data_IF_229955432985
#
_entry.id   IF_229955432985
#
_cell.length_a   1.000
_cell.length_b   1.000
_cell.length_c   1.000
_cell.angle_alpha   90.00
_cell.angle_beta   90.00
_cell.angle_gamma   90.00
#
_symmetry.space_group_name_H-M   'P 1'
#
loop_
_entity.id
_entity.type
_entity.pdbx_description
1 polymer ?
#
# COMPACT_ATOMS: atom_id res chain seq x y z
N UNK A 1 22.93 -51.65 -43.65
CA UNK A 1 23.68 -50.11 -43.33
C UNK A 1 22.59 -49.09 -42.51
N UNK A 2 23.20 -48.77 -41.41
CA UNK A 2 22.78 -47.92 -40.23
C UNK A 2 22.22 -46.87 -40.80
N UNK A 3 21.25 -45.91 -40.22
CA UNK A 3 21.18 -44.46 -40.55
C UNK A 3 21.79 -43.44 -40.00
N UNK A 4 22.03 -42.43 -40.79
CA UNK A 4 21.94 -41.13 -39.80
C UNK A 4 21.46 -40.10 -40.83
N UNK A 5 20.16 -40.26 -39.55
CA UNK A 5 19.31 -38.26 -40.06
C UNK A 5 20.27 -37.67 -39.52
N UNK A 6 20.96 -36.42 -40.23
CA UNK A 6 21.40 -35.36 -39.85
C UNK A 6 20.63 -34.68 -39.37
N UNK A 7 20.81 -33.82 -38.31
CA UNK A 7 20.07 -33.24 -37.40
C UNK A 7 19.71 -31.68 -38.13
N UNK A 8 18.48 -31.52 -38.55
CA UNK A 8 17.62 -30.22 -38.98
C UNK A 8 18.35 -29.18 -37.95
N UNK A 9 19.09 -28.38 -38.44
CA UNK A 9 19.34 -26.83 -37.50
C UNK A 9 18.24 -26.65 -37.10
N UNK A 10 18.18 -26.52 -36.02
CA UNK A 10 17.35 -25.19 -35.62
C UNK A 10 17.94 -23.89 -35.75
N UNK A 11 17.18 -23.12 -36.51
CA UNK A 11 17.28 -21.78 -37.06
C UNK A 11 16.53 -20.89 -35.83
N UNK A 12 18.07 -20.79 -34.64
CA UNK A 12 17.99 -19.89 -33.73
C UNK A 12 18.08 -18.32 -34.02
N UNK A 13 16.77 -18.18 -34.91
CA UNK A 13 16.42 -16.58 -35.26
C UNK A 13 17.43 -15.56 -34.53
N UNK A 14 18.34 -14.88 -34.82
CA UNK A 14 19.25 -13.77 -34.19
C UNK A 14 18.55 -13.08 -34.24
N UNK A 15 18.02 -12.14 -33.49
CA UNK A 15 17.29 -10.98 -33.76
C UNK A 15 17.97 -9.91 -34.72
N UNK A 16 18.14 -9.94 -35.84
CA UNK A 16 18.44 -8.59 -36.61
C UNK A 16 19.25 -7.46 -36.29
N UNK A 17 19.88 -6.77 -36.28
CA UNK A 17 20.17 -5.24 -35.79
C UNK A 17 19.28 -4.15 -35.93
N UNK A 18 18.50 -4.65 -37.49
CA UNK A 18 16.65 -3.76 -37.36
C UNK A 18 15.89 -4.32 -36.87
N UNK A 19 15.54 -5.56 -36.44
CA UNK A 19 14.62 -5.73 -34.86
C UNK A 19 14.85 -4.99 -33.56
N UNK A 20 15.88 -5.49 -33.24
CA UNK A 20 16.87 -4.53 -31.98
C UNK A 20 16.46 -3.05 -32.44
N UNK A 21 16.33 -2.48 -33.13
CA UNK A 21 15.84 -1.30 -33.29
C UNK A 21 14.60 -1.62 -33.38
N UNK A 22 13.92 -1.54 -33.48
CA UNK A 22 12.42 -1.66 -33.80
C UNK A 22 12.26 -2.21 -32.60
N UNK A 23 12.45 -2.88 -31.29
CA UNK A 23 12.05 -3.43 -30.26
C UNK A 23 12.39 -2.24 -29.47
N UNK A 24 13.42 -1.30 -29.65
CA UNK A 24 13.86 -0.29 -28.86
C UNK A 24 12.69 1.05 -29.08
N UNK A 25 12.35 1.52 -30.39
CA UNK A 25 11.52 2.23 -30.85
C UNK A 25 10.50 2.07 -29.84
N UNK A 26 9.58 0.92 -30.09
CA UNK A 26 8.23 -0.33 -29.94
C UNK A 26 8.13 0.51 -27.72
N UNK A 27 9.30 0.04 -27.52
CA UNK A 27 9.45 0.34 -25.68
C UNK A 27 9.45 1.65 -25.38
N UNK A 28 10.28 2.35 -25.99
CA UNK A 28 10.27 4.09 -26.14
C UNK A 28 9.03 4.63 -25.70
N UNK A 29 8.02 3.92 -27.32
CA UNK A 29 6.75 4.50 -27.36
C UNK A 29 5.36 3.54 -26.55
N UNK A 30 5.62 2.96 -25.73
CA UNK A 30 5.27 2.22 -24.47
C UNK A 30 5.35 3.26 -23.76
N UNK A 31 6.38 3.23 -23.25
CA UNK A 31 7.00 4.14 -22.06
C UNK A 31 6.78 5.45 -21.98
N UNK A 32 6.54 6.13 -23.25
CA UNK A 32 5.96 7.79 -23.46
C UNK A 32 4.17 7.56 -23.38
N UNK A 33 3.57 6.71 -23.77
CA UNK A 33 1.89 6.55 -23.57
C UNK A 33 1.72 6.26 -21.99
N UNK A 34 2.56 5.40 -21.17
CA UNK A 34 2.36 5.08 -19.71
C UNK A 34 3.22 6.28 -19.00
N UNK A 35 3.90 7.45 -19.66
CA UNK A 35 4.12 8.73 -18.67
C UNK A 35 2.83 9.55 -19.40
N UNK A 36 2.25 9.60 -20.36
CA UNK A 36 0.84 9.98 -20.73
C UNK A 36 -0.25 9.35 -19.50
N UNK A 37 0.08 8.18 -19.69
CA UNK A 37 -1.23 8.15 -18.41
C UNK A 37 -1.30 8.40 -17.06
N UNK A 38 -0.23 8.47 -16.62
CA UNK A 38 0.48 9.41 -15.45
C UNK A 38 -0.07 10.07 -14.50
N UNK A 39 0.46 11.15 -16.16
CA UNK A 39 -0.24 12.57 -15.84
C UNK A 39 -1.34 12.96 -16.47
N UNK A 40 -2.32 11.85 -16.36
CA UNK A 40 -3.92 12.25 -16.71
C UNK A 40 -4.52 12.44 -15.12
N UNK A 41 -4.94 13.51 -14.94
CA UNK A 41 -5.92 13.75 -13.47
C UNK A 41 -6.64 12.70 -12.61
N UNK A 42 -7.39 12.00 -13.31
CA UNK A 42 -7.88 11.04 -12.55
C UNK A 42 -6.79 9.98 -11.59
N UNK A 43 -5.40 9.71 -12.68
CA UNK A 43 -4.63 9.28 -12.00
C UNK A 43 -3.75 9.64 -10.75
N UNK A 44 -3.83 10.95 -11.29
CA UNK A 44 -2.29 11.82 -10.31
C UNK A 44 -3.61 12.52 -9.05
N UNK A 45 -4.69 12.42 -8.91
CA UNK A 45 -5.84 12.66 -7.96
C UNK A 45 -5.58 11.39 -7.09
N UNK A 46 -6.13 9.83 -7.34
CA UNK A 46 -5.90 8.68 -7.30
C UNK A 46 -4.46 8.15 -6.29
N UNK A 47 -3.60 8.76 -7.06
CA UNK A 47 -2.13 8.37 -6.56
C UNK A 47 -1.65 8.97 -5.34
N UNK A 48 -2.60 11.06 -4.88
CA UNK A 48 -2.41 11.84 -4.13
C UNK A 48 -3.56 11.22 -3.21
N UNK A 49 -4.16 10.91 -3.30
CA UNK A 49 -5.28 9.90 -2.35
C UNK A 49 -4.22 9.36 -1.38
N UNK A 50 -3.76 8.25 -2.21
CA UNK A 50 -2.99 6.83 -2.11
C UNK A 50 -1.98 6.90 -1.06
N UNK A 51 -0.76 8.34 -1.54
CA UNK A 51 -0.38 9.19 -0.64
C UNK A 51 -0.85 9.40 0.67
N UNK A 52 -1.46 10.04 0.76
CA UNK A 52 -2.43 10.71 2.06
C UNK A 52 -2.26 9.82 2.78
N UNK A 53 -3.02 8.54 2.49
CA UNK A 53 -3.23 7.53 3.34
C UNK A 53 -2.34 6.85 3.41
N UNK A 54 -1.42 6.23 3.21
CA UNK A 54 0.22 5.96 4.07
C UNK A 54 0.57 6.82 4.52
N UNK A 55 0.70 7.93 4.39
CA UNK A 55 1.21 9.04 5.34
C UNK A 55 0.69 9.44 6.69
N UNK A 56 -0.88 9.05 6.59
CA UNK A 56 -1.58 8.82 7.93
C UNK A 56 -1.53 7.51 8.52
N UNK A 57 -1.47 6.32 7.96
CA UNK A 57 -1.02 5.47 8.38
C UNK A 57 0.72 5.54 9.22
N UNK A 58 1.35 5.78 8.62
CA UNK A 58 3.02 5.95 8.89
C UNK A 58 2.39 7.26 10.44
N UNK A 59 2.07 8.09 10.54
CA UNK A 59 1.79 8.73 11.55
C UNK A 59 0.93 8.27 12.43
N UNK A 60 0.41 7.14 11.79
CA UNK A 60 -0.22 6.86 13.25
C UNK A 60 0.37 5.74 13.97
N UNK A 61 1.63 5.10 13.12
CA UNK A 61 2.47 4.00 13.96
C UNK A 61 3.35 5.19 14.79
N UNK A 62 4.17 5.74 14.20
CA UNK A 62 4.87 7.00 14.57
C UNK A 62 4.57 7.35 16.32
N UNK A 63 3.00 7.70 16.18
CA UNK A 63 2.38 7.95 17.41
C UNK A 63 2.25 7.01 18.51
N UNK A 64 1.74 5.59 17.73
CA UNK A 64 1.91 4.32 18.45
C UNK A 64 3.32 4.44 19.44
N UNK A 65 4.29 3.95 18.33
CA UNK A 65 6.08 3.96 19.16
C UNK A 65 6.12 5.01 20.01
N UNK A 66 5.73 6.36 19.49
CA UNK A 66 6.15 7.36 20.66
C UNK A 66 5.46 7.44 22.17
N UNK A 67 3.71 7.02 22.25
CA UNK A 67 3.26 6.98 22.79
C UNK A 67 3.60 5.47 24.00
N UNK A 68 4.03 3.98 23.52
CA UNK A 68 4.61 2.92 24.19
C UNK A 68 5.95 3.44 24.72
N UNK A 69 6.56 4.46 24.25
CA UNK A 69 7.99 4.67 24.84
C UNK A 69 7.66 5.73 26.09
N UNK A 70 6.77 6.51 25.98
CA UNK A 70 6.29 7.82 27.33
C UNK A 70 5.26 6.75 28.10
N UNK A 71 4.95 5.60 27.66
CA UNK A 71 4.17 4.27 29.04
C UNK A 71 5.14 3.84 29.51
N UNK A 72 6.31 3.46 28.90
CA UNK A 72 7.30 2.81 29.51
C UNK A 72 8.44 3.44 30.73
N UNK A 73 8.54 4.74 30.47
CA UNK A 73 9.48 5.62 30.91
C UNK A 73 8.38 6.25 32.12
N UNK A 74 6.88 6.59 31.40
CA UNK A 74 5.94 6.58 32.93
C UNK A 74 5.95 5.96 34.08
N UNK A 75 5.95 4.62 33.40
CA UNK A 75 5.99 3.27 34.54
C UNK A 75 7.32 3.10 35.20
N UNK A 76 8.54 3.68 34.75
CA UNK A 76 9.80 3.41 35.37
C UNK A 76 9.67 4.76 36.61
N UNK A 77 9.49 5.75 36.35
CA UNK A 77 9.22 7.34 36.80
C UNK A 77 8.16 7.25 37.70
N UNK A 78 7.14 6.72 37.78
CA UNK A 78 6.38 6.71 38.80
C UNK A 78 6.56 5.19 39.99
N UNK A 79 7.25 4.15 39.18
CA UNK A 79 7.86 2.98 40.48
C UNK A 79 8.61 3.57 41.62
N UNK A 80 10.02 4.74 40.63
CA UNK A 80 10.93 5.66 41.72
C UNK A 80 10.23 6.54 42.71
N UNK A 81 9.71 7.05 42.12
CA UNK A 81 8.62 7.59 42.86
C UNK A 81 7.76 7.24 43.58
N UNK A 82 7.37 6.22 43.50
CA UNK A 82 6.64 5.40 44.74
C UNK A 82 7.66 4.84 45.80
N UNK A 83 8.41 4.14 45.56
CA UNK A 83 9.63 3.72 46.24
C UNK A 83 10.11 4.60 47.28
N UNK A 84 10.51 5.87 46.58
CA UNK A 84 11.02 6.91 47.56
C UNK A 84 9.94 7.41 48.58
N UNK A 85 8.36 7.51 47.97
CA UNK A 85 7.52 7.90 48.91
C UNK A 85 6.86 7.04 49.99
N UNK A 86 7.11 5.39 49.69
CA UNK A 86 6.86 4.79 50.99
C UNK A 86 8.18 4.68 51.87
N UNK A 87 9.24 4.69 51.32
CA UNK A 87 10.83 5.02 52.65
C UNK A 87 10.49 5.72 53.28
N UNK A 88 9.99 7.71 52.93
CA UNK A 88 9.96 8.80 53.36
C UNK A 88 8.85 8.40 54.19
N UNK A 89 7.64 7.79 54.45
CA UNK A 89 6.72 7.60 55.14
C UNK A 89 6.85 6.22 56.33
N UNK A 90 7.83 5.45 55.95
CA UNK A 90 8.72 4.64 57.08
C UNK A 90 9.75 5.33 57.57
N UNK A 91 10.23 6.04 56.93
CA UNK A 91 11.08 7.03 58.13
C UNK A 91 10.06 7.99 59.15
N UNK A 92 9.47 8.47 58.54
CA UNK A 92 8.76 9.33 59.50
C UNK A 92 7.87 8.69 60.58
N UNK A 93 7.03 7.83 60.48
CA UNK A 93 6.71 6.84 60.89
C UNK A 93 7.57 6.25 62.04
N UNK A 94 8.74 5.67 61.89
CA UNK A 94 9.90 5.25 62.93
C UNK A 94 10.30 6.55 63.33
N UNK A 95 10.79 8.12 62.76
CA UNK A 95 10.78 9.02 63.50
C UNK A 95 9.93 9.38 64.24
N UNK A 96 8.75 9.22 64.28
CA UNK A 96 7.59 10.20 64.81
C UNK A 96 7.29 11.33 64.41
N UNK A 97 7.70 11.93 63.63
CA UNK A 97 7.51 13.30 62.35
C UNK A 97 6.35 12.64 61.74
N UNK A 98 5.65 13.99 61.77
CA UNK A 98 4.59 13.85 60.96
C UNK A 98 4.53 13.14 59.21
N UNK A 99 3.43 12.60 59.02
CA UNK A 99 3.20 12.15 57.76
C UNK A 99 3.14 13.06 56.55
N UNK A 100 3.63 13.65 55.49
CA UNK A 100 3.19 13.94 54.17
C UNK A 100 2.86 13.01 53.23
N UNK A 101 1.62 12.86 52.77
CA UNK A 101 0.52 12.54 51.69
C UNK A 101 1.09 12.96 50.39
N UNK A 102 2.30 14.43 50.42
CA UNK A 102 1.74 14.79 48.72
C UNK A 102 2.65 14.15 47.65
N UNK A 103 3.50 13.49 48.25
CA UNK A 103 4.46 12.42 46.86
C UNK A 103 3.44 11.49 47.00
N UNK A 104 2.59 11.08 47.99
CA UNK A 104 1.58 10.08 47.11
C UNK A 104 0.27 10.49 46.16
N UNK A 105 0.25 12.15 46.36
CA UNK A 105 -0.79 12.33 45.49
C UNK A 105 -0.17 12.33 43.92
N UNK A 106 1.30 12.32 43.62
CA UNK A 106 1.84 12.20 42.73
C UNK A 106 2.03 11.20 42.26
N UNK A 107 1.94 10.37 43.22
CA UNK A 107 2.43 8.73 42.59
C UNK A 107 1.09 8.45 41.80
N UNK A 108 0.13 8.60 42.63
CA UNK A 108 -1.66 8.42 41.97
C UNK A 108 -1.74 9.32 40.72
N UNK A 109 -1.74 10.50 40.47
CA UNK A 109 -1.42 11.59 39.52
C UNK A 109 -1.17 10.95 38.40
N UNK A 110 0.22 10.15 38.76
CA UNK A 110 1.19 9.38 37.66
C UNK A 110 0.43 8.34 36.76
N UNK A 111 0.27 7.15 38.04
CA UNK A 111 -0.69 5.97 37.48
C UNK A 111 -2.05 6.49 36.87
N UNK A 112 -2.58 7.61 36.89
CA UNK A 112 -3.71 7.84 36.30
C UNK A 112 -3.63 8.18 34.90
N UNK A 113 -2.05 9.03 34.99
CA UNK A 113 -1.90 9.39 33.39
C UNK A 113 -1.49 7.81 32.82
N UNK A 114 -0.52 7.20 33.31
CA UNK A 114 -0.26 5.33 32.59
C UNK A 114 -1.57 4.73 32.04
N UNK A 115 -2.66 5.12 33.29
CA UNK A 115 -3.91 4.19 32.96
C UNK A 115 -4.62 4.74 31.24
N UNK A 116 -4.37 5.96 31.29
CA UNK A 116 -4.84 7.21 30.24
C UNK A 116 -4.22 6.85 28.83
N UNK A 117 -2.77 6.62 29.42
CA UNK A 117 -2.26 6.31 28.37
C UNK A 117 -2.10 4.53 27.52
N UNK A 118 -2.40 3.92 28.51
CA UNK A 118 -2.50 2.57 27.91
C UNK A 118 -4.09 2.51 27.10
N UNK A 119 -4.81 2.94 27.51
CA UNK A 119 -6.60 3.96 26.75
C UNK A 119 -5.90 3.96 25.27
N UNK A 120 -5.14 5.25 25.37
CA UNK A 120 -4.46 5.66 24.05
C UNK A 120 -4.02 4.50 23.29
N UNK A 121 -3.01 3.73 23.61
CA UNK A 121 -2.42 2.69 23.03
C UNK A 121 -2.84 2.21 22.48
N UNK A 122 -4.01 1.60 23.04
CA UNK A 122 -5.58 0.29 22.95
C UNK A 122 -6.26 0.93 21.61
N UNK A 123 -6.41 1.88 21.77
CA UNK A 123 -7.73 2.66 20.86
C UNK A 123 -6.94 2.70 19.47
N UNK A 124 -5.31 3.23 19.78
CA UNK A 124 -4.50 3.09 17.76
C UNK A 124 -4.11 1.80 17.66
N UNK A 125 -3.89 0.81 18.52
CA UNK A 125 -3.87 -0.45 18.17
C UNK A 125 -4.75 -1.37 17.65
N UNK A 126 -5.64 -1.48 18.55
CA UNK A 126 -7.22 -1.85 18.01
C UNK A 126 -8.02 -1.40 17.24
N UNK A 127 -7.72 -0.04 17.49
CA UNK A 127 -8.89 0.84 16.02
C UNK A 127 -8.35 1.73 14.81
N UNK A 128 -7.72 2.48 15.14
CA UNK A 128 -7.03 3.69 14.31
C UNK A 128 -6.12 3.19 12.98
N UNK A 129 -5.25 2.22 14.16
CA UNK A 129 -3.91 1.74 12.69
C UNK A 129 -4.69 0.91 11.88
N UNK A 130 -5.70 -0.51 12.34
CA UNK A 130 -6.16 -1.31 11.46
C UNK A 130 -7.22 -0.45 10.10
N UNK A 131 -7.56 0.21 11.13
CA UNK A 131 -8.28 1.04 9.89
C UNK A 131 -8.14 1.88 8.99
N UNK A 132 -6.78 2.21 9.92
CA UNK A 132 -5.93 3.41 8.44
C UNK A 132 -5.28 2.19 7.45
N UNK A 133 -4.63 1.20 8.00
CA UNK A 133 -4.49 -0.13 6.95
C UNK A 133 -5.56 -0.28 6.24
N UNK A 134 -6.73 -0.51 6.28
CA UNK A 134 -7.52 -0.72 5.60
C UNK A 134 -8.09 -0.02 4.13
N UNK A 135 -8.16 1.08 4.21
CA UNK A 135 -8.13 2.51 4.07
C UNK A 135 -7.04 2.72 2.63
N UNK A 136 -5.41 2.49 3.31
CA UNK A 136 -4.58 2.47 2.32
C UNK A 136 -4.54 1.72 1.57
N UNK A 137 -4.71 0.42 2.32
CA UNK A 137 -5.26 -0.93 0.83
C UNK A 137 -6.29 -0.33 -0.17
N UNK A 138 -7.06 0.24 -0.09
CA UNK A 138 -8.57 0.94 -0.65
C UNK A 138 -7.94 1.48 -1.64
N UNK A 139 -7.29 3.01 -1.06
CA UNK A 139 -6.60 3.87 -2.18
C UNK A 139 -5.35 3.22 -3.21
N UNK A 140 -4.94 2.19 -2.57
CA UNK A 140 -3.62 1.74 -3.42
C UNK A 140 -4.85 0.94 -4.45
N UNK A 141 -5.59 -0.14 -4.63
CA UNK A 141 -6.12 -0.71 -5.21
C UNK A 141 -7.03 0.17 -6.19
N UNK A 142 -7.07 1.44 -5.60
CA UNK A 142 -8.35 2.38 -7.06
C UNK A 142 -7.11 3.50 -7.85
N UNK A 143 -6.11 3.55 -6.76
CA UNK A 143 -4.72 4.27 -7.59
C UNK A 143 -4.44 2.92 -9.05
N UNK A 144 -3.84 1.72 -8.62
CA UNK A 144 -3.62 0.69 -9.67
C UNK A 144 -5.18 0.86 -10.56
N UNK A 145 -6.56 0.45 -10.63
CA UNK A 145 -7.43 0.60 -11.28
C UNK A 145 -7.42 2.04 -11.95
N UNK A 146 -6.91 3.45 -11.68
CA UNK A 146 -7.39 4.49 -12.35
C UNK A 146 -5.80 4.36 -13.43
N UNK A 147 -4.63 4.20 -13.09
CA UNK A 147 -3.92 3.66 -13.91
C UNK A 147 -3.99 3.15 -14.93
N UNK A 148 -4.46 1.38 -14.67
CA UNK A 148 -4.78 0.79 -15.66
C UNK A 148 -5.93 1.20 -16.84
N UNK A 149 -6.95 1.82 -16.00
CA UNK A 149 -8.23 2.70 -17.30
C UNK A 149 -7.41 3.33 -18.10
N UNK A 150 -6.88 4.50 -17.68
CA UNK A 150 -5.91 5.52 -18.42
C UNK A 150 -5.27 4.51 -19.39
N UNK A 151 -4.24 3.66 -18.92
CA UNK A 151 -3.43 2.70 -20.08
C UNK A 151 -4.52 2.06 -21.55
N UNK A 152 -5.34 1.91 -20.48
CA UNK A 152 -6.44 1.09 -21.64
C UNK A 152 -7.39 2.21 -22.74
N UNK A 153 -7.33 3.44 -21.93
CA UNK A 153 -7.66 4.61 -23.00
C UNK A 153 -6.97 5.36 -23.98
N UNK A 154 -6.09 5.22 -23.67
CA UNK A 154 -4.43 5.23 -24.34
C UNK A 154 -4.43 3.99 -25.80
N UNK A 155 -4.54 3.07 -25.00
CA UNK A 155 -4.53 1.93 -25.96
C UNK A 155 -5.35 1.80 -27.05
N UNK A 156 -6.70 2.16 -26.56
CA UNK A 156 -7.70 2.49 -27.62
C UNK A 156 -7.74 3.17 -28.30
N UNK A 157 -7.36 4.30 -28.13
CA UNK A 157 -7.09 6.10 -29.00
C UNK A 157 -6.11 5.58 -30.42
N UNK A 158 -5.17 5.04 -29.85
CA UNK A 158 -3.88 4.72 -30.19
C UNK A 158 -4.61 2.98 -31.52
N UNK A 159 -4.82 2.22 -30.77
CA UNK A 159 -5.44 1.02 -31.74
C UNK A 159 -6.84 1.28 -32.65
N UNK A 160 -7.81 2.70 -32.57
CA UNK A 160 -8.52 3.49 -33.24
C UNK A 160 -7.45 4.42 -34.60
N UNK A 161 -6.60 4.84 -34.37
CA UNK A 161 -6.09 6.00 -35.09
C UNK A 161 -5.27 5.00 -36.12
N UNK A 162 -4.82 3.68 -35.88
CA UNK A 162 -3.84 2.88 -36.39
C UNK A 162 -4.69 2.08 -37.53
N UNK A 163 -6.23 1.49 -36.97
CA UNK A 163 -6.89 1.56 -38.13
C UNK A 163 -7.58 2.20 -38.65
N UNK A 164 -7.56 3.66 -38.67
CA UNK A 164 -7.71 4.54 -39.54
C UNK A 164 -6.87 5.12 -40.60
N UNK A 165 -5.45 4.88 -40.39
CA UNK A 165 -4.54 5.10 -40.97
C UNK A 165 -4.44 4.04 -41.92
N UNK A 166 -5.03 2.67 -41.75
CA UNK A 166 -4.93 1.44 -42.32
C UNK A 166 -6.47 1.49 -43.58
N UNK A 167 -7.30 2.03 -42.70
CA UNK A 167 -8.62 2.13 -43.59
C UNK A 167 -8.51 3.40 -44.75
N UNK A 168 -7.38 4.42 -44.47
CA UNK A 168 -6.70 5.22 -45.37
C UNK A 168 -6.01 4.65 -46.41
N UNK A 169 -5.40 3.94 -46.06
CA UNK A 169 -4.25 3.79 -46.70
C UNK A 169 -4.66 2.15 -48.06
N UNK A 170 -5.49 1.17 -47.79
CA UNK A 170 -5.94 0.36 -48.49
C UNK A 170 -7.13 1.01 -49.24
N UNK A 171 -6.82 0.77 -50.68
CA UNK A 171 -7.65 1.14 -51.77
C UNK A 171 -8.76 0.00 -51.36
N UNK A 172 -10.01 0.23 -51.33
CA UNK A 172 -11.17 -0.97 -51.94
C UNK A 172 -10.86 -1.66 -52.16
N UNK A 173 -10.41 -3.27 -51.68
CA UNK A 173 -10.43 -4.66 -51.81
C UNK A 173 -9.38 -5.69 -50.76
N UNK A 174 -8.84 -5.07 -50.45
CA UNK A 174 -7.89 -5.94 -49.24
C UNK A 174 -8.21 -5.33 -47.90
N UNK A 175 -8.53 -6.76 -47.26
CA UNK A 175 -8.58 -6.69 -45.69
C UNK A 175 -7.17 -7.61 -45.07
N UNK A 176 -6.74 -6.53 -44.67
CA UNK A 176 -5.00 -6.95 -44.50
C UNK A 176 -5.38 -7.03 -42.21
N UNK A 177 -5.18 -8.13 -42.14
CA UNK A 177 -5.07 -8.89 -41.00
C UNK A 177 -4.06 -8.08 -39.84
N UNK A 178 -4.39 -7.51 -39.38
CA UNK A 178 -3.54 -6.54 -37.96
C UNK A 178 -4.24 -7.35 -37.04
N UNK A 179 -2.79 -7.98 -36.32
CA UNK A 179 -2.68 -8.32 -35.27
C UNK A 179 -2.20 -7.38 -34.00
N UNK A 180 -3.03 -6.48 -33.13
CA UNK A 180 -3.12 -5.41 -32.74
C UNK A 180 -2.41 -5.83 -31.13
N UNK A 181 -2.46 -6.91 -30.98
CA UNK A 181 -1.96 -7.96 -29.74
C UNK A 181 -0.22 -7.46 -29.31
N UNK A 182 0.70 -7.43 -30.56
CA UNK A 182 2.19 -7.50 -30.73
C UNK A 182 2.34 -5.76 -30.94
N UNK A 183 1.92 -5.16 -31.07
CA UNK A 183 1.93 -3.41 -30.90
C UNK A 183 2.04 -3.28 -29.93
N UNK A 184 2.05 -1.58 -29.26
CA UNK A 184 2.33 -0.57 -28.30
C UNK A 184 0.73 -0.58 -27.53
N UNK A 185 -0.27 -0.60 -28.57
CA UNK A 185 -1.57 -1.21 -27.69
C UNK A 185 -2.29 -2.34 -26.99
N UNK A 186 -1.33 -3.55 -27.73
CA UNK A 186 -1.50 -4.48 -27.14
C UNK A 186 -0.63 -5.11 -25.88
N UNK A 187 0.51 -4.34 -26.00
CA UNK A 187 1.39 -4.18 -24.68
C UNK A 187 1.09 -3.19 -23.43
N UNK A 188 0.42 -2.42 -24.18
CA UNK A 188 -0.72 -1.08 -23.07
C UNK A 188 -1.57 -2.19 -22.28
N UNK A 189 -2.35 -2.84 -23.30
CA UNK A 189 -3.63 -3.63 -22.60
C UNK A 189 -2.96 -4.93 -21.28
N UNK A 190 -1.86 -5.30 -22.21
CA UNK A 190 -1.00 -6.34 -21.14
C UNK A 190 -0.53 -5.78 -19.62
N UNK A 191 -0.36 -4.66 -19.77
CA UNK A 191 0.15 -3.77 -18.62
C UNK A 191 -0.97 -3.37 -17.45
N UNK A 192 -2.72 -3.12 -18.30
CA UNK A 192 -3.70 -2.96 -17.73
C UNK A 192 -4.32 -4.06 -16.90
N UNK A 193 -4.18 -4.79 -17.85
CA UNK A 193 -4.69 -6.15 -17.28
C UNK A 193 -3.86 -7.05 -16.13
N UNK A 194 -2.29 -6.49 -16.41
CA UNK A 194 -1.71 -6.51 -14.85
C UNK A 194 -1.78 -5.79 -13.83
N UNK A 195 -2.35 -4.35 -13.54
CA UNK A 195 -2.46 -3.56 -12.71
C UNK A 195 -4.17 -4.02 -12.18
N UNK A 196 -4.94 -4.08 -13.29
CA UNK A 196 -6.12 -4.64 -12.83
C UNK A 196 -5.98 -6.15 -11.95
N UNK A 197 -5.38 -6.73 -12.13
CA UNK A 197 -5.02 -8.36 -11.36
C UNK A 197 -4.59 -7.74 -9.86
N UNK A 198 -3.36 -7.02 -9.77
CA UNK A 198 -3.06 -6.28 -8.34
C UNK A 198 -3.97 -5.45 -7.51
N UNK A 199 -4.98 -5.25 -8.71
CA UNK A 199 -6.07 -4.15 -7.96
C UNK A 199 -6.98 -5.07 -7.07
N UNK A 200 -7.33 -6.42 -7.63
CA UNK A 200 -8.31 -7.08 -7.16
C UNK A 200 -7.33 -7.85 -6.00
N UNK A 201 -6.13 -8.06 -6.20
CA UNK A 201 -5.73 -9.16 -5.00
C UNK A 201 -5.18 -7.79 -3.79
N UNK A 202 -4.76 -6.33 -4.09
CA UNK A 202 -4.64 -5.39 -2.90
C UNK A 202 -6.35 -5.42 -2.40
N UNK A 203 -7.48 -5.52 -2.98
CA UNK A 203 -8.82 -5.08 -2.29
C UNK A 203 -9.27 -6.48 -1.67
N UNK A 204 -8.88 -7.31 -2.35
CA UNK A 204 -9.29 -9.09 -1.89
C UNK A 204 -8.13 -9.01 0.09
N UNK A 205 -7.38 -8.14 -0.46
CA UNK A 205 -6.56 -7.95 1.05
C UNK A 205 -7.07 -7.48 2.39
N UNK A 206 -7.22 -6.08 1.90
CA UNK A 206 -8.14 -5.18 2.16
C UNK A 206 -9.55 -5.96 2.89
N UNK A 207 -10.02 -6.47 2.11
CA UNK A 207 -11.40 -7.36 2.91
C UNK A 207 -11.32 -8.50 3.51
N UNK A 208 -10.00 -8.66 3.63
CA UNK A 208 -9.58 -9.83 4.63
C UNK A 208 -9.57 -9.41 5.55
N UNK A 209 -8.48 -8.49 5.68
CA UNK A 209 -8.29 -7.55 6.66
C UNK A 209 -9.29 -6.77 8.21
N UNK A 210 -10.69 -6.28 7.07
CA UNK A 210 -11.73 -5.76 7.45
C UNK A 210 -12.61 -6.84 8.03
N UNK A 211 -12.86 -8.23 7.34
CA UNK A 211 -12.80 -9.19 8.03
C UNK A 211 -12.47 -9.76 9.63
N UNK A 212 -11.22 -10.09 9.30
CA UNK A 212 -10.50 -9.99 10.94
C UNK A 212 -11.12 -9.33 11.71
N UNK A 213 -10.98 -7.86 11.27
CA UNK A 213 -11.15 -6.91 12.09
C UNK A 213 -12.77 -6.73 12.99
N UNK A 214 -13.77 -7.27 11.78
CA UNK A 214 -14.84 -7.40 12.43
C UNK A 214 -15.33 -8.62 13.03
N UNK A 215 -15.22 -9.39 13.16
CA UNK A 215 -14.47 -10.88 13.65
C UNK A 215 -14.38 -10.19 15.45
N UNK A 216 -13.18 -9.88 15.21
CA UNK A 216 -12.80 -9.54 16.36
C UNK A 216 -13.02 -8.50 17.18
N UNK A 217 -14.15 -7.37 16.87
CA UNK A 217 -14.76 -6.66 17.63
C UNK A 217 -16.11 -6.43 17.65
N UNK A 218 -16.61 -7.14 16.70
CA UNK A 218 -18.26 -7.67 17.24
C UNK A 218 -18.39 -9.10 18.17
N UNK A 219 -17.41 -9.56 17.84
CA UNK A 219 -17.41 -10.78 19.36
C UNK A 219 -17.54 -10.26 20.56
N UNK A 220 -16.81 -9.09 20.99
CA UNK A 220 -16.18 -8.33 21.76
C UNK A 220 -17.57 -7.42 22.05
N UNK A 221 -18.35 -6.78 21.50
CA UNK A 221 -19.41 -6.62 21.75
C UNK A 221 -20.35 -7.49 22.12
N UNK A 222 -20.81 -8.72 21.98
CA UNK A 222 -21.88 -9.97 22.66
C UNK A 222 -21.34 -9.99 23.88
N UNK A 223 -20.28 -10.15 24.73
CA UNK A 223 -19.58 -10.63 25.68
C UNK A 223 -19.67 -9.42 26.61
N UNK A 224 -19.53 -8.41 26.06
CA UNK A 224 -19.88 -6.89 27.43
C UNK A 224 -21.25 -6.97 27.68
#
# INVERSE_FOLDING_TARGET
>A
MSFYLAETPTLEAVATEDERVLAQDLQARVAEAVQQAESQTPVTEATGAQQQAQDRLERLRSAERALNRHAKESRERVAEVSERALENLVEAAASGKKLEFKKLDEVAAGEAQIRTLGKAIERLAEHLIPGAQIASLREEAHALEAKARALERIAQERAEKVLEQLRGAVSEEMVLPVDMSKGVAGALLARAAGLKRLAVQVSENADRIERAYHVIHDDRRLVA
#
